data_IF_753428818088
#
_entry.id   IF_753428818088
#
_cell.length_a   1.000
_cell.length_b   1.000
_cell.length_c   1.000
_cell.angle_alpha   90.00
_cell.angle_beta   90.00
_cell.angle_gamma   90.00
#
_symmetry.space_group_name_H-M   'P 1'
#
loop_
_entity.id
_entity.type
_entity.pdbx_description
1 polymer ?
#
# COMPACT_ATOMS: atom_id res chain seq x y z
N UNK A 1 -59.29 -5.47 21.74
CA UNK A 1 -58.25 -5.43 21.98
C UNK A 1 -57.71 -5.84 21.14
N UNK A 2 -56.89 -4.70 20.30
CA UNK A 2 -55.88 -5.30 19.13
C UNK A 2 -54.73 -5.27 20.15
N UNK A 3 -54.10 -6.82 20.52
CA UNK A 3 -52.46 -6.72 20.50
C UNK A 3 -51.54 -6.70 19.25
N UNK A 4 -50.95 -5.44 18.79
CA UNK A 4 -50.21 -5.01 17.72
C UNK A 4 -48.78 -5.34 18.17
N UNK A 5 -48.26 -7.02 17.55
CA UNK A 5 -47.03 -7.11 17.96
C UNK A 5 -45.90 -6.93 17.29
N UNK A 6 -45.29 -5.87 17.78
CA UNK A 6 -43.96 -5.36 17.41
C UNK A 6 -43.02 -6.25 16.92
N UNK A 7 -42.28 -6.83 15.98
CA UNK A 7 -41.42 -7.62 15.75
C UNK A 7 -40.62 -6.56 15.08
N UNK A 8 -39.66 -6.86 16.07
CA UNK A 8 -37.81 -5.99 16.04
C UNK A 8 -37.33 -6.94 14.89
N UNK A 9 -37.40 -5.89 14.00
CA UNK A 9 -36.38 -6.80 12.72
C UNK A 9 -35.04 -5.66 13.08
N UNK A 10 -33.99 -7.03 13.64
CA UNK A 10 -32.61 -6.57 14.19
C UNK A 10 -31.90 -6.69 12.45
N UNK A 11 -31.72 -6.15 11.64
CA UNK A 11 -30.31 -5.97 10.74
C UNK A 11 -29.39 -6.27 10.93
N UNK A 12 -28.65 -7.19 10.93
CA UNK A 12 -27.41 -7.62 11.01
C UNK A 12 -26.43 -6.64 10.26
N UNK A 13 -25.82 -5.72 10.38
CA UNK A 13 -24.90 -5.25 9.74
C UNK A 13 -23.53 -6.23 9.80
N UNK A 14 -23.20 -6.65 8.25
CA UNK A 14 -21.93 -7.01 8.13
C UNK A 14 -20.60 -5.91 8.81
N UNK A 15 -20.36 -6.19 10.25
CA UNK A 15 -18.85 -5.62 10.08
C UNK A 15 -17.96 -5.96 9.15
N UNK A 16 -17.35 -5.44 7.87
CA UNK A 16 -15.94 -5.35 7.68
C UNK A 16 -15.05 -5.67 8.39
N UNK A 17 -14.48 -6.25 8.70
CA UNK A 17 -13.28 -6.52 9.40
C UNK A 17 -12.01 -5.51 8.54
N UNK A 18 -11.77 -4.40 9.73
CA UNK A 18 -11.07 -3.55 8.99
C UNK A 18 -9.49 -4.61 8.87
N UNK A 19 -9.36 -4.56 7.51
CA UNK A 19 -8.05 -5.20 7.34
C UNK A 19 -6.69 -4.79 7.80
N UNK A 20 -6.39 -5.63 8.39
CA UNK A 20 -5.01 -5.10 9.45
C UNK A 20 -3.97 -5.45 8.65
N UNK A 21 -3.02 -3.69 8.50
CA UNK A 21 -2.03 -4.13 7.89
C UNK A 21 -1.11 -4.56 8.52
N UNK A 22 -0.18 -5.36 8.60
CA UNK A 22 1.25 -5.57 8.74
C UNK A 22 2.24 -4.54 8.93
N UNK A 23 2.83 -4.08 9.65
CA UNK A 23 3.57 -3.05 9.40
C UNK A 23 5.39 -3.62 10.09
N UNK A 24 6.18 -3.79 9.26
CA UNK A 24 7.50 -4.66 9.12
C UNK A 24 8.89 -3.13 9.01
N UNK A 25 9.77 -3.54 10.11
CA UNK A 25 10.56 -2.28 9.74
C UNK A 25 11.77 -3.21 8.79
N UNK A 26 11.85 -4.39 7.81
CA UNK A 26 12.48 -4.72 7.21
C UNK A 26 11.65 -5.48 6.05
N UNK A 27 12.34 -5.93 4.89
CA UNK A 27 12.14 -6.56 4.21
C UNK A 27 12.75 -6.96 2.87
N UNK A 28 12.92 -8.31 2.41
CA UNK A 28 13.46 -8.69 1.45
C UNK A 28 13.00 -8.76 0.16
N UNK A 29 13.42 -8.42 -1.20
CA UNK A 29 12.76 -8.02 -2.41
C UNK A 29 13.51 -8.83 -3.57
N UNK A 30 12.66 -9.33 -4.63
CA UNK A 30 13.46 -9.65 -5.77
C UNK A 30 14.05 -8.95 -6.52
N UNK A 31 14.32 -7.44 -6.16
CA UNK A 31 14.86 -5.96 -6.63
C UNK A 31 14.31 -5.35 -8.10
N UNK A 32 12.84 -6.16 -7.87
CA UNK A 32 11.90 -5.34 -9.06
C UNK A 32 10.55 -5.24 -8.37
N UNK A 33 9.93 -4.19 -8.87
CA UNK A 33 8.51 -3.98 -8.35
C UNK A 33 7.69 -2.85 -9.34
N UNK A 34 6.42 -3.01 -8.87
CA UNK A 34 5.94 -1.25 -9.49
C UNK A 34 5.41 -0.59 -8.45
N UNK A 35 5.99 0.70 -9.16
CA UNK A 35 5.62 1.76 -8.45
C UNK A 35 4.22 2.54 -8.85
N UNK A 36 3.55 3.51 -8.01
CA UNK A 36 2.49 3.86 -8.26
C UNK A 36 2.31 5.04 -7.50
N UNK A 37 2.38 5.80 -8.74
CA UNK A 37 2.30 7.63 -8.03
C UNK A 37 1.15 7.99 -7.97
N UNK A 38 0.74 9.07 -7.28
CA UNK A 38 -0.63 9.54 -7.63
C UNK A 38 -1.15 11.04 -7.19
N UNK A 39 -1.25 11.28 -8.05
CA UNK A 39 -0.94 13.32 -8.34
C UNK A 39 -2.39 13.99 -7.03
N UNK A 40 -3.46 13.10 -7.15
CA UNK A 40 -4.69 13.55 -6.35
C UNK A 40 -5.56 12.64 -5.44
N UNK A 41 -5.70 13.44 -4.34
CA UNK A 41 -6.20 12.54 -3.28
C UNK A 41 -7.56 12.02 -3.82
N UNK A 42 -8.45 12.26 -4.77
CA UNK A 42 -9.94 11.88 -4.74
C UNK A 42 -9.87 11.06 -5.54
N UNK A 43 -9.25 11.03 -6.51
CA UNK A 43 -8.98 9.29 -7.79
C UNK A 43 -8.32 8.95 -7.75
N UNK A 44 -8.50 7.41 -7.44
CA UNK A 44 -7.22 6.64 -7.79
C UNK A 44 -7.21 6.08 -9.46
N UNK A 45 -8.66 6.46 -9.70
CA UNK A 45 -8.78 6.31 -11.48
C UNK A 45 -7.33 6.97 -11.96
N UNK A 46 -6.22 8.19 -11.68
CA UNK A 46 -5.54 9.18 -12.21
C UNK A 46 -4.20 8.59 -11.62
N UNK A 47 -3.96 7.09 -10.81
CA UNK A 47 -2.74 7.42 -10.63
C UNK A 47 -1.95 6.43 -11.92
N UNK A 48 -1.10 6.78 -11.88
CA UNK A 48 0.15 6.55 -12.97
C UNK A 48 0.61 5.13 -12.44
N UNK A 49 1.29 4.32 -12.78
CA UNK A 49 1.57 3.06 -12.39
C UNK A 49 3.19 2.69 -13.81
N UNK A 50 4.30 2.69 -12.95
CA UNK A 50 6.01 2.83 -13.62
C UNK A 50 6.73 0.93 -13.27
N UNK A 51 6.98 0.60 -14.03
CA UNK A 51 7.80 -0.99 -13.70
C UNK A 51 9.13 0.10 -13.00
N UNK A 52 10.01 -0.90 -11.68
CA UNK A 52 11.01 -0.12 -11.27
C UNK A 52 11.85 -0.99 -10.83
N UNK A 53 13.22 -1.23 -10.56
CA UNK A 53 14.27 -1.32 -10.14
C UNK A 53 14.70 -0.99 -8.79
N UNK A 54 14.94 -1.53 -7.75
CA UNK A 54 14.71 -1.26 -6.19
C UNK A 54 15.76 -2.66 -5.96
N UNK A 55 16.45 -1.79 -4.52
CA UNK A 55 17.66 -2.97 -3.85
C UNK A 55 16.83 -4.05 -3.47
N UNK A 56 17.62 -5.66 -3.07
CA UNK A 56 17.01 -6.59 -2.52
C UNK A 56 16.31 -6.71 -1.18
N UNK A 57 16.98 -5.76 -0.46
CA UNK A 57 16.64 -5.09 1.19
C UNK A 57 16.59 -4.31 1.55
N UNK A 58 15.04 -3.97 2.10
CA UNK A 58 14.46 -2.27 2.17
C UNK A 58 14.45 -2.30 3.25
N UNK A 59 14.43 -0.83 4.22
CA UNK A 59 14.58 -1.10 5.85
C UNK A 59 13.75 0.01 5.47
N UNK A 60 12.86 0.32 6.95
CA UNK A 60 12.23 1.72 7.07
C UNK A 60 12.73 2.59 7.45
N UNK A 61 12.76 4.29 7.04
CA UNK A 61 13.45 5.23 7.17
C UNK A 61 14.69 5.45 6.02
N UNK A 62 14.92 4.50 5.46
CA UNK A 62 16.00 4.51 4.09
C UNK A 62 15.31 5.24 3.00
N UNK A 63 16.55 5.96 2.52
CA UNK A 63 16.30 6.67 1.08
C UNK A 63 17.09 5.86 0.15
N UNK A 64 15.99 5.15 -1.16
CA UNK A 64 16.57 4.61 -2.24
C UNK A 64 16.82 4.76 -3.47
N UNK A 65 18.08 4.68 -4.04
CA UNK A 65 17.60 4.95 -5.10
C UNK A 65 16.90 3.82 -6.10
N UNK A 66 15.44 4.10 -6.70
CA UNK A 66 15.16 3.13 -7.75
C UNK A 66 15.49 3.87 -9.07
N UNK A 67 15.33 2.74 -9.54
CA UNK A 67 15.55 2.59 -11.37
C UNK A 67 13.82 2.76 -11.83
N UNK A 68 13.31 3.84 -12.64
CA UNK A 68 11.62 3.78 -12.97
C UNK A 68 11.87 3.84 -14.55
N UNK A 69 11.21 2.90 -15.07
CA UNK A 69 10.90 2.93 -16.72
C UNK A 69 9.65 3.37 -16.90
N UNK A 70 10.00 4.80 -17.88
CA UNK A 70 9.24 5.66 -17.99
C UNK A 70 9.22 5.69 -19.83
N UNK A 71 8.21 5.62 -20.55
CA UNK A 71 8.52 5.68 -22.12
C UNK A 71 10.16 5.10 -22.69
N UNK A 72 9.85 3.97 -22.37
CA UNK A 72 10.80 2.78 -22.27
C UNK A 72 12.26 3.49 -22.03
N UNK A 73 12.82 4.12 -21.75
CA UNK A 73 13.56 5.05 -20.69
C UNK A 73 13.87 4.22 -19.54
N UNK A 74 14.60 4.54 -18.57
CA UNK A 74 15.55 4.24 -17.41
C UNK A 74 15.82 5.43 -16.72
N UNK A 75 15.04 5.99 -15.91
CA UNK A 75 15.68 7.11 -14.56
C UNK A 75 15.92 6.81 -13.51
N UNK A 76 16.66 7.21 -12.93
CA UNK A 76 17.23 7.11 -11.60
C UNK A 76 16.39 8.11 -10.19
N UNK A 77 15.60 7.60 -9.47
CA UNK A 77 15.02 8.75 -8.03
C UNK A 77 15.49 8.62 -7.07
N UNK A 78 14.65 9.09 -6.12
CA UNK A 78 15.03 8.72 -4.92
C UNK A 78 13.79 8.49 -4.29
N UNK A 79 13.87 7.58 -3.36
CA UNK A 79 12.31 6.81 -2.78
C UNK A 79 12.70 7.21 -1.27
N UNK A 80 12.19 7.31 -0.62
CA UNK A 80 11.77 7.36 0.70
C UNK A 80 11.07 6.60 1.32
N UNK A 81 11.76 5.56 2.03
CA UNK A 81 10.70 4.64 2.56
C UNK A 81 10.34 5.04 4.29
N UNK A 82 8.88 5.26 4.40
CA UNK A 82 8.04 6.01 5.37
C UNK A 82 7.78 4.99 6.19
N UNK A 83 6.92 3.51 5.56
CA UNK A 83 6.54 2.61 6.54
C UNK A 83 6.70 1.71 5.02
N UNK A 84 6.71 0.03 5.60
CA UNK A 84 6.36 -1.00 4.94
C UNK A 84 5.53 -1.83 5.61
N UNK A 85 4.82 -2.15 4.91
CA UNK A 85 3.37 -3.19 4.84
C UNK A 85 3.24 -4.40 4.31
N UNK A 86 3.48 -5.86 5.05
CA UNK A 86 2.88 -6.66 4.30
C UNK A 86 1.87 -6.97 4.51
N UNK A 87 1.52 -7.53 3.68
CA UNK A 87 -0.08 -8.60 3.49
C UNK A 87 0.82 -9.81 2.49
N UNK A 88 0.40 -11.53 3.21
CA UNK A 88 1.57 -12.38 2.65
C UNK A 88 2.59 -12.37 1.95
N UNK A 89 2.35 -12.58 0.83
CA UNK A 89 3.60 -11.64 -0.09
C UNK A 89 3.99 -10.44 -0.76
N UNK A 90 3.02 -9.63 -0.66
CA UNK A 90 2.82 -8.65 -1.28
C UNK A 90 3.57 -7.31 0.21
N UNK A 91 4.43 -6.58 -0.36
CA UNK A 91 5.21 -5.70 0.19
C UNK A 91 4.58 -3.93 -0.29
N UNK A 92 4.12 -3.27 0.11
CA UNK A 92 3.99 -2.07 0.39
C UNK A 92 4.79 -1.14 0.83
N UNK A 93 5.55 -0.30 0.11
CA UNK A 93 6.49 0.33 0.78
C UNK A 93 5.64 1.74 0.42
N UNK A 94 5.79 2.82 1.61
CA UNK A 94 5.12 4.02 1.73
C UNK A 94 6.33 4.85 1.66
N UNK A 95 5.94 6.01 0.52
CA UNK A 95 6.39 7.43 1.06
C UNK A 95 6.32 8.16 1.98
N UNK A 96 5.33 8.15 2.40
CA UNK A 96 4.86 8.61 3.63
C UNK A 96 3.83 7.74 4.54
N UNK A 97 4.33 7.94 5.91
CA UNK A 97 3.15 6.98 6.87
C UNK A 97 1.36 7.11 6.68
N UNK A 98 1.35 5.74 6.34
CA UNK A 98 -0.43 6.37 6.31
C UNK A 98 -0.66 7.09 8.24
N UNK A 99 -1.56 7.80 7.70
CA UNK A 99 -2.43 7.99 8.66
C UNK A 99 -3.58 7.12 9.25
N UNK A 100 -3.52 6.71 10.63
CA UNK A 100 -4.52 5.88 10.98
C UNK A 100 -5.54 5.63 10.38
N UNK A 101 -6.12 5.70 9.80
CA UNK A 101 -7.41 4.91 8.98
C UNK A 101 -7.15 4.66 7.67
N UNK A 102 -5.45 4.72 7.25
CA UNK A 102 -5.06 4.36 6.18
C UNK A 102 -5.79 4.84 4.49
N UNK A 103 -6.04 6.21 5.03
CA UNK A 103 -6.95 6.98 3.74
C UNK A 103 -5.95 7.41 3.29
N UNK A 104 -4.58 7.73 3.46
CA UNK A 104 -3.93 8.85 2.62
C UNK A 104 -3.60 8.27 1.65
N UNK A 105 -3.64 8.77 0.05
CA UNK A 105 -3.40 8.52 -1.05
C UNK A 105 -1.57 9.03 -0.86
N UNK A 106 -0.39 8.10 -1.43
CA UNK A 106 0.67 8.32 -1.53
C UNK A 106 1.39 7.53 -2.35
N UNK A 107 2.52 8.33 -3.20
CA UNK A 107 3.34 7.25 -3.66
C UNK A 107 3.57 6.12 -3.09
N UNK A 108 3.46 4.64 -3.80
CA UNK A 108 3.45 3.28 -3.32
C UNK A 108 4.18 2.90 -3.79
N UNK A 109 5.55 1.92 -3.71
CA UNK A 109 5.96 0.48 -4.27
C UNK A 109 5.38 -0.57 -3.86
N UNK A 110 4.89 -1.55 -4.61
CA UNK A 110 4.15 -2.97 -4.68
C UNK A 110 5.34 -3.79 -4.72
N UNK A 111 5.83 -4.43 -4.01
CA UNK A 111 6.51 -5.85 -4.25
C UNK A 111 5.89 -7.07 -3.62
N UNK A 112 6.22 -7.77 -5.09
CA UNK A 112 5.63 -9.42 -4.90
C UNK A 112 6.40 -10.49 -5.71
N UNK A 113 7.09 -11.32 -5.14
CA UNK A 113 6.53 -11.84 -3.85
C UNK A 113 7.87 -10.74 -3.15
N UNK A 114 7.59 -10.84 -1.88
CA UNK A 114 7.86 -10.15 -0.49
C UNK A 114 8.23 -10.83 0.48
N UNK A 115 9.10 -10.69 1.48
CA UNK A 115 9.24 -11.47 2.54
C UNK A 115 9.77 -10.28 3.35
N UNK A 116 9.13 -10.57 4.92
CA UNK A 116 9.51 -10.15 6.04
C UNK A 116 11.31 -10.90 6.12
N UNK A 117 12.18 -10.16 6.80
CA UNK A 117 13.37 -10.20 7.17
C UNK A 117 13.39 -10.39 8.94
#
# INVERSE_FOLDING_TARGET
MIAVGMSVFSAVFPVHAAQKLDYVSAVTTPGTGRLVTMDDYWLLAFSDTYDIRLPEHVSNGENLQIRIREDGQWHTENFRVQAISIHHDLCRLHSQHPSRDGRFPTDAIYVQPCQQE
#
